data_IF_085547862555
#
_entry.id   IF_085547862555
#
_cell.length_a   1.000
_cell.length_b   1.000
_cell.length_c   1.000
_cell.angle_alpha   90.00
_cell.angle_beta   90.00
_cell.angle_gamma   90.00
#
_symmetry.space_group_name_H-M   'P 1'
#
loop_
_entity.id
_entity.type
_entity.pdbx_description
1 polymer ?
#
# COMPACT_ATOMS: atom_id res chain seq x y z
N UNK A 1 7.05 -5.72 -15.65
CA UNK A 1 6.93 -5.28 -14.15
C UNK A 1 8.32 -4.29 -14.39
N UNK A 2 8.16 -3.17 -14.44
CA UNK A 2 9.19 -2.08 -14.26
C UNK A 2 9.47 -2.16 -12.71
N UNK A 3 10.92 -2.27 -12.23
CA UNK A 3 11.59 -1.73 -10.89
C UNK A 3 11.45 -0.30 -10.69
N UNK A 4 11.23 0.28 -9.57
CA UNK A 4 12.06 1.79 -9.79
C UNK A 4 11.73 1.49 -8.05
N UNK A 5 13.23 2.07 -7.85
CA UNK A 5 14.11 2.45 -5.73
C UNK A 5 13.31 3.93 -5.90
N UNK A 6 13.13 4.03 -4.61
CA UNK A 6 12.64 5.38 -4.18
C UNK A 6 13.66 5.16 -2.60
N UNK A 7 14.17 5.83 -1.98
CA UNK A 7 14.64 6.67 -0.37
C UNK A 7 13.48 6.79 0.64
N UNK A 8 12.43 7.85 -0.03
CA UNK A 8 11.77 8.93 1.17
C UNK A 8 10.59 8.55 0.49
N UNK A 9 9.26 8.56 1.19
CA UNK A 9 7.81 8.94 0.11
C UNK A 9 7.76 10.31 -0.62
N UNK A 10 8.43 10.93 0.13
CA UNK A 10 8.47 12.02 -1.31
C UNK A 10 9.17 12.00 -2.51
N UNK A 11 9.81 11.34 -2.68
CA UNK A 11 10.59 10.60 -3.75
C UNK A 11 9.23 9.72 -4.53
N UNK A 12 8.49 8.94 -3.77
CA UNK A 12 7.53 8.46 -4.64
C UNK A 12 6.65 9.23 -4.60
N UNK A 13 5.88 9.74 -4.37
CA UNK A 13 5.17 11.16 -4.51
C UNK A 13 5.55 11.43 -5.83
N UNK A 14 6.50 11.79 -6.41
CA UNK A 14 6.83 12.70 -7.82
C UNK A 14 7.29 11.34 -8.79
N UNK A 15 6.71 9.62 -8.58
CA UNK A 15 7.24 9.10 -9.69
C UNK A 15 5.92 9.37 -10.67
N UNK A 16 5.71 8.96 -11.85
CA UNK A 16 5.34 8.90 -12.42
C UNK A 16 3.95 7.40 -12.14
N UNK A 17 4.92 6.73 -12.48
CA UNK A 17 3.80 5.52 -11.98
C UNK A 17 3.24 5.54 -10.21
N UNK A 18 3.64 6.18 -9.38
CA UNK A 18 2.93 6.64 -8.59
C UNK A 18 1.73 7.54 -8.39
N UNK A 19 1.71 8.10 -9.75
CA UNK A 19 1.07 9.63 -9.85
C UNK A 19 -0.15 9.19 -9.93
N UNK A 20 -0.27 7.76 -11.50
CA UNK A 20 -1.01 7.20 -12.50
C UNK A 20 -2.02 6.47 -12.17
N UNK A 21 -0.84 6.08 -11.03
CA UNK A 21 -2.07 4.87 -10.50
C UNK A 21 -3.25 5.49 -9.65
N UNK A 22 -4.04 4.35 -10.05
CA UNK A 22 -5.34 4.68 -8.94
C UNK A 22 -5.35 3.69 -7.92
N UNK A 23 -5.28 2.22 -7.60
CA UNK A 23 -5.03 1.66 -6.90
C UNK A 23 -3.31 0.64 -6.44
N UNK A 24 -2.89 1.20 -5.20
CA UNK A 24 -1.59 0.90 -4.75
C UNK A 24 -1.37 -0.20 -3.70
N UNK A 25 -0.90 -1.65 -3.86
CA UNK A 25 -1.12 -2.60 -3.11
C UNK A 25 0.33 -1.81 -1.93
N UNK A 26 0.08 -2.08 -0.75
CA UNK A 26 1.58 -1.41 0.31
C UNK A 26 1.21 -2.41 1.65
N UNK A 27 2.56 -3.20 2.16
CA UNK A 27 3.05 -3.73 3.12
C UNK A 27 2.16 -2.89 3.85
N UNK A 28 1.52 -3.79 5.31
CA UNK A 28 1.06 -3.55 6.70
C UNK A 28 2.19 -3.06 7.93
N UNK A 29 3.84 -3.15 7.54
CA UNK A 29 4.39 -2.79 8.41
C UNK A 29 4.62 -1.42 8.84
N UNK A 30 5.15 -1.15 10.20
CA UNK A 30 5.19 0.26 10.54
C UNK A 30 6.19 1.08 9.66
N UNK A 31 6.80 0.98 9.67
CA UNK A 31 7.95 1.59 8.40
C UNK A 31 7.59 2.26 6.80
N UNK A 32 6.35 1.11 6.52
CA UNK A 32 5.36 1.84 5.11
C UNK A 32 4.48 2.29 5.47
N UNK A 33 4.17 3.15 6.69
CA UNK A 33 2.90 4.06 7.16
C UNK A 33 2.63 5.12 6.80
N UNK A 34 4.01 5.92 6.20
CA UNK A 34 3.67 7.01 5.35
C UNK A 34 3.28 6.56 3.85
N UNK A 35 3.59 5.30 3.55
CA UNK A 35 3.26 5.32 1.68
C UNK A 35 2.14 5.05 1.87
N UNK A 36 1.24 4.59 2.91
CA UNK A 36 -0.33 4.21 2.78
C UNK A 36 -0.73 5.75 3.25
N UNK A 37 -0.82 6.09 4.33
CA UNK A 37 -1.01 7.58 4.05
C UNK A 37 -1.01 8.50 2.99
N UNK A 38 0.08 8.38 1.96
CA UNK A 38 0.45 9.14 1.19
C UNK A 38 -0.73 8.81 -0.26
N UNK A 39 -0.68 7.34 -0.09
CA UNK A 39 -1.75 6.37 -0.76
C UNK A 39 -3.27 6.97 -0.47
N UNK A 40 -3.47 6.91 0.65
CA UNK A 40 -5.12 7.75 0.91
C UNK A 40 -5.33 8.74 0.43
N UNK A 41 -4.43 9.80 1.29
CA UNK A 41 -4.29 11.12 1.08
C UNK A 41 -4.70 11.74 -0.70
N UNK A 42 -3.89 10.83 -1.25
CA UNK A 42 -3.59 11.34 -2.52
C UNK A 42 -5.21 10.36 -3.30
N UNK A 43 -6.19 10.24 -2.75
CA UNK A 43 -7.34 9.38 -3.20
C UNK A 43 -7.20 8.50 -3.49
N UNK A 44 -6.42 7.47 -3.63
CA UNK A 44 -5.89 6.45 -4.18
C UNK A 44 -6.70 4.87 -3.68
N UNK A 45 -6.87 4.07 -3.97
CA UNK A 45 -7.33 2.84 -3.63
C UNK A 45 -6.02 2.34 -2.83
N UNK A 46 -6.23 1.61 -1.73
CA UNK A 46 -5.48 1.31 -0.94
C UNK A 46 -5.32 -0.42 -0.67
N UNK A 47 -4.67 -1.54 -0.98
CA UNK A 47 -4.45 -2.55 -0.45
C UNK A 47 -3.71 -2.69 -0.07
N UNK A 48 -3.54 -3.73 1.24
CA UNK A 48 -2.87 -4.13 2.74
C UNK A 48 -3.24 -4.95 3.35
N UNK A 49 -2.15 -6.30 3.13
CA UNK A 49 -2.49 -7.57 3.49
C UNK A 49 -3.03 -7.20 5.28
N UNK A 50 -4.07 -8.27 5.83
CA UNK A 50 -4.47 -8.10 7.44
C UNK A 50 -2.79 -8.72 8.14
N UNK A 51 -2.86 -8.41 9.49
CA UNK A 51 -1.98 -8.60 10.04
C UNK A 51 -2.74 -10.28 10.89
N UNK A 52 -2.95 -11.43 10.33
CA UNK A 52 -3.90 -12.45 10.76
C UNK A 52 -3.92 -13.33 8.99
N UNK A 53 -3.51 -14.57 9.29
CA UNK A 53 -3.98 -15.72 8.02
C UNK A 53 -5.45 -16.29 8.10
N UNK A 54 -6.68 -14.85 8.22
CA UNK A 54 -7.53 -15.44 8.31
C UNK A 54 -8.58 -15.66 6.62
N UNK A 55 -8.99 -16.35 6.70
CA UNK A 55 -10.48 -16.12 5.08
C UNK A 55 -10.06 -14.74 4.66
N UNK A 56 -9.58 -13.50 4.99
CA UNK A 56 -9.94 -11.88 4.81
C UNK A 56 -8.61 -12.03 4.49
N UNK A 57 -8.03 -12.18 3.52
CA UNK A 57 -6.20 -12.24 3.55
C UNK A 57 -5.86 -10.05 3.54
N UNK A 58 -6.48 -9.72 2.45
CA UNK A 58 -6.71 -7.84 2.42
C UNK A 58 -7.78 -7.19 3.38
N UNK A 59 -6.87 -6.07 3.36
CA UNK A 59 -7.74 -5.13 3.60
C UNK A 59 -7.88 -3.99 1.91
N UNK A 60 -9.38 -3.81 1.93
CA UNK A 60 -9.41 -2.56 0.86
C UNK A 60 -9.95 -0.61 1.55
N UNK A 61 -8.75 0.42 1.08
CA UNK A 61 -9.46 1.10 1.68
C UNK A 61 -9.43 1.53 0.45
N UNK A 62 -10.18 3.33 1.09
CA UNK A 62 -10.64 4.32 0.23
C UNK A 62 -10.75 5.29 1.19
N UNK A 63 -9.85 6.57 0.61
CA UNK A 63 -10.49 8.03 1.24
C UNK A 63 -11.77 8.57 1.79
N UNK A 64 -12.83 7.82 0.79
CA UNK A 64 -14.32 7.68 0.85
C UNK A 64 -15.18 6.71 1.84
N UNK A 65 -14.35 5.67 2.33
CA UNK A 65 -14.92 5.05 3.37
C UNK A 65 -14.05 5.60 4.82
N UNK A 66 -13.42 6.11 4.99
CA UNK A 66 -12.96 6.74 5.83
C UNK A 66 -13.37 8.25 6.46
N UNK A 67 -14.09 7.97 7.99
CA UNK A 67 -14.62 9.52 8.28
C UNK A 67 -13.38 10.52 8.31
N UNK A 68 -13.58 11.67 8.46
CA UNK A 68 -12.72 12.96 8.67
C UNK A 68 -11.90 13.03 9.36
N UNK A 69 -10.72 13.31 9.32
CA UNK A 69 -9.26 12.87 10.01
C UNK A 69 -8.81 11.62 10.45
N UNK A 70 -9.68 10.56 9.77
CA UNK A 70 -9.28 9.37 10.60
C UNK A 70 -8.15 8.07 9.60
N UNK A 71 -7.79 9.15 8.36
CA UNK A 71 -6.77 8.74 7.56
C UNK A 71 -5.38 8.07 8.53
N UNK A 72 -5.14 8.87 9.11
CA UNK A 72 -3.66 8.54 10.17
C UNK A 72 -3.86 6.74 10.86
N UNK A 73 -5.03 6.80 11.28
CA UNK A 73 -5.11 5.95 12.07
C UNK A 73 -5.64 4.11 11.02
N UNK A 74 -6.61 5.11 10.02
CA UNK A 74 -6.23 3.66 8.87
C UNK A 74 -5.14 3.32 8.25
N UNK A 75 -4.34 3.97 8.27
CA UNK A 75 -3.14 3.51 8.07
C UNK A 75 -2.21 2.77 9.14
N UNK A 76 -2.45 2.68 10.23
CA UNK A 76 -2.04 1.19 11.08
C UNK A 76 -2.69 0.17 10.42
N UNK A 77 -2.06 -1.21 10.85
CA UNK A 77 -2.79 -2.86 10.82
C UNK A 77 -4.26 -2.45 11.26
N UNK A 78 -4.29 -2.03 12.33
CA UNK A 78 -5.57 -2.22 13.47
C UNK A 78 -6.57 -1.15 12.57
N UNK A 79 -6.57 -0.09 12.35
CA UNK A 79 -7.35 1.02 11.97
C UNK A 79 -7.54 0.38 9.85
N UNK A 80 -6.68 -0.15 9.19
CA UNK A 80 -6.64 -1.02 8.16
C UNK A 80 -7.92 -1.94 8.04
N UNK A 81 -8.00 -2.63 8.91
CA UNK A 81 -8.56 -3.67 9.65
C UNK A 81 -10.27 -3.34 10.05
N UNK A 82 -10.15 -2.37 10.65
CA UNK A 82 -11.73 -1.63 11.00
C UNK A 82 -12.37 -0.64 9.98
N UNK A 83 -11.48 0.33 9.20
CA UNK A 83 -12.10 1.20 7.93
C UNK A 83 -12.07 0.10 7.03
N UNK A 84 -11.39 -0.42 6.56
CA UNK A 84 -10.77 -1.49 5.17
C UNK A 84 -12.15 -2.97 5.05
N UNK A 85 -12.91 -2.55 3.62
CA UNK A 85 -13.30 -3.85 3.48
C UNK A 85 -11.98 -5.40 3.42
N UNK A 86 -12.99 -6.18 4.16
CA UNK A 86 -11.81 -7.34 4.11
C UNK A 86 -12.52 -7.91 2.70
N UNK A 87 -10.89 -8.39 1.67
CA UNK A 87 -11.37 -9.36 0.87
C UNK A 87 -10.29 -10.83 0.89
N UNK A 88 -11.44 -11.75 0.22
CA UNK A 88 -10.86 -13.09 0.43
C UNK A 88 -10.34 -13.54 -1.19
N UNK A 89 -9.68 -14.79 -1.55
CA UNK A 89 -8.87 -15.33 -2.76
C UNK A 89 -9.35 -15.19 -3.73
N UNK A 90 -10.72 -15.15 -3.53
CA UNK A 90 -11.52 -15.75 -4.95
C UNK A 90 -11.86 -13.76 -5.70
N UNK A 91 -11.47 -13.30 -5.28
CA UNK A 91 -11.92 -11.89 -5.64
C UNK A 91 -11.15 -11.44 -6.72
N UNK A 92 -11.45 -10.65 -7.77
CA UNK A 92 -10.18 -10.17 -9.34
C UNK A 92 -9.87 -9.13 -8.37
N UNK A 93 -8.72 -9.37 -8.51
CA UNK A 93 -7.49 -8.13 -8.09
C UNK A 93 -7.24 -7.59 -8.67
N UNK A 94 -7.26 -5.81 -9.27
CA UNK A 94 -6.28 -5.24 -10.04
C UNK A 94 -5.44 -4.46 -9.21
N UNK A 95 -4.32 -4.51 -8.95
CA UNK A 95 -3.40 -3.38 -8.92
C UNK A 95 -2.41 -2.63 -9.56
N UNK A 96 -2.08 -1.32 -9.58
CA UNK A 96 -1.65 -0.42 -10.60
C UNK A 96 -0.09 -0.42 -10.44
N UNK A 97 0.55 -0.50 -8.59
CA UNK A 97 1.45 -0.21 -8.31
C UNK A 97 1.89 -1.30 -7.04
N UNK A 98 2.75 -1.90 -6.74
CA UNK A 98 2.83 -2.34 -5.62
C UNK A 98 4.00 -1.91 -4.86
N UNK A 99 4.05 -1.58 -3.85
CA UNK A 99 5.42 -1.04 -3.22
C UNK A 99 5.57 -1.80 -1.98
N UNK A 100 6.95 -2.33 -1.91
CA UNK A 100 7.43 -3.20 -1.27
C UNK A 100 8.76 -2.88 -0.60
N UNK A 101 8.96 -2.66 0.90
CA UNK A 101 10.52 -2.59 1.50
C UNK A 101 11.58 -4.09 0.87
N UNK A 102 13.20 -3.54 1.06
CA UNK A 102 14.02 -4.56 0.58
C UNK A 102 15.08 -3.93 1.61
N UNK A 103 15.99 -5.10 1.86
CA UNK A 103 17.45 -4.38 2.72
C UNK A 103 18.33 -4.04 1.30
N UNK A 104 18.52 -4.97 0.75
CA UNK A 104 19.48 -4.72 -0.35
C UNK A 104 18.70 -4.65 -1.94
N UNK A 105 19.14 -3.84 -2.94
CA UNK A 105 18.92 -3.71 -4.78
C UNK A 105 19.75 -3.94 -4.86
N UNK A 106 19.91 -4.49 -5.84
CA UNK A 106 21.37 -4.66 -7.32
C UNK A 106 20.68 -3.53 -7.99
N UNK A 107 21.11 -2.52 -8.22
CA UNK A 107 20.75 -1.46 -9.40
C UNK A 107 21.20 -1.98 -10.66
N UNK A 108 21.76 -3.11 -11.32
CA UNK A 108 22.09 -3.28 -12.76
C UNK A 108 21.04 -4.04 -12.69
N UNK A 109 20.63 -5.40 -12.02
CA UNK A 109 19.65 -6.62 -12.27
C UNK A 109 18.68 -6.44 -11.79
N UNK A 110 18.20 -5.10 -10.69
CA UNK A 110 16.58 -5.23 -9.62
C UNK A 110 16.82 -6.64 -8.79
N UNK A 111 17.82 -7.57 -9.12
CA UNK A 111 17.44 -8.35 -7.67
C UNK A 111 17.51 -7.76 -6.31
N UNK A 112 16.85 -8.52 -5.33
CA UNK A 112 16.51 -8.14 -4.21
C UNK A 112 16.88 -9.28 -3.14
N UNK A 113 17.03 -8.58 -1.83
CA UNK A 113 17.78 -9.28 -1.02
C UNK A 113 16.36 -8.96 0.15
N UNK A 114 15.21 -9.82 0.98
CA UNK A 114 14.25 -9.15 1.81
C UNK A 114 14.63 -9.05 3.26
#
# INVERSE_FOLDING_TARGET
MHLLSFKTVKQLGRLEVFLNAQCVMVSPDSPQKQVRFLTLSGHKKLWTPQPRLTTEFFSVLDAQMIPTGCIPEACTPVGAAKYGRPIGLDEKIKVDLIVIAYVAVDPASGARLG
#
